data_IF_250309528382
#
_entry.id   IF_250309528382
#
_cell.length_a   1.000
_cell.length_b   1.000
_cell.length_c   1.000
_cell.angle_alpha   90.00
_cell.angle_beta   90.00
_cell.angle_gamma   90.00
#
_symmetry.space_group_name_H-M   'P 1'
#
loop_
_entity.id
_entity.type
_entity.pdbx_description
1 polymer ?
#
# COMPACT_ATOMS: atom_id res chain seq x y z
N UNK A 1 -17.26 -4.04 4.08
CA UNK A 1 -17.36 -2.77 3.29
C UNK A 1 -15.93 -2.13 3.61
N UNK A 2 -15.36 -2.65 2.01
CA UNK A 2 -14.09 -1.94 2.17
C UNK A 2 -13.91 -0.14 1.77
N UNK A 3 -13.79 -0.02 3.33
CA UNK A 3 -14.14 1.78 3.12
C UNK A 3 -13.52 2.69 2.27
N UNK A 4 -12.28 2.12 1.50
CA UNK A 4 -11.45 2.88 0.63
C UNK A 4 -11.45 2.13 -1.08
N UNK A 5 -12.57 1.67 -0.94
CA UNK A 5 -13.08 1.52 -2.33
C UNK A 5 -13.51 3.07 -3.24
N UNK A 6 -13.07 3.13 -4.47
CA UNK A 6 -13.50 4.32 -5.25
C UNK A 6 -12.66 5.33 -4.86
N UNK A 7 -11.32 5.31 -3.81
CA UNK A 7 -10.47 6.80 -3.73
C UNK A 7 -9.59 6.74 -4.78
N UNK A 8 -9.54 7.89 -5.36
CA UNK A 8 -8.48 8.54 -6.23
C UNK A 8 -7.14 7.90 -6.05
N UNK A 9 -7.25 7.38 -6.93
CA UNK A 9 -5.31 7.21 -7.03
C UNK A 9 -4.59 7.58 -8.25
N UNK A 10 -2.87 7.92 -8.18
CA UNK A 10 -2.38 7.97 -9.17
C UNK A 10 -1.07 7.70 -8.66
N UNK A 11 -0.59 6.73 -9.66
CA UNK A 11 0.66 6.46 -10.38
C UNK A 11 1.51 6.87 -10.80
N UNK A 12 2.85 7.51 -10.37
CA UNK A 12 4.12 7.69 -11.00
C UNK A 12 5.24 6.62 -11.72
N UNK A 13 5.63 6.40 -12.49
CA UNK A 13 6.12 6.09 -13.54
C UNK A 13 7.34 6.78 -14.02
N UNK A 14 8.38 7.10 -13.28
CA UNK A 14 9.03 7.97 -14.06
C UNK A 14 8.71 9.17 -14.08
N UNK A 15 8.70 9.45 -15.84
CA UNK A 15 7.66 10.85 -16.43
C UNK A 15 6.21 10.58 -16.98
N UNK A 16 5.97 9.27 -16.64
CA UNK A 16 4.57 9.26 -16.72
C UNK A 16 3.56 8.77 -15.64
N UNK A 17 2.22 9.41 -15.72
CA UNK A 17 1.64 9.65 -14.57
C UNK A 17 0.32 8.52 -15.03
N UNK A 18 -0.10 8.18 -14.40
CA UNK A 18 -1.44 7.25 -14.68
C UNK A 18 -2.62 7.31 -13.62
N UNK A 19 -3.53 7.82 -13.83
CA UNK A 19 -4.84 7.93 -12.75
C UNK A 19 -5.84 6.76 -12.67
N UNK A 20 -6.77 6.37 -11.55
CA UNK A 20 -7.31 5.61 -11.57
C UNK A 20 -7.87 5.92 -10.24
N UNK A 21 -8.18 3.94 -9.77
CA UNK A 21 -9.03 4.40 -8.21
C UNK A 21 -8.53 2.82 -7.64
N UNK A 22 -8.55 2.84 -6.14
CA UNK A 22 -8.40 1.92 -5.63
C UNK A 22 -9.86 0.78 -5.29
N UNK A 23 -9.76 -0.47 -5.98
CA UNK A 23 -10.68 -1.73 -6.05
C UNK A 23 -10.77 -1.72 -4.75
N UNK A 24 -9.88 -2.64 -3.71
CA UNK A 24 -9.34 -3.15 -3.14
C UNK A 24 -8.64 -3.22 -2.04
N UNK A 25 -8.65 -3.26 -0.77
CA UNK A 25 -7.59 -3.28 -0.39
C UNK A 25 -7.18 -4.98 0.38
N UNK A 26 -6.13 -5.74 0.02
CA UNK A 26 -6.03 -6.83 0.62
C UNK A 26 -5.39 -7.36 1.57
N UNK A 27 -4.38 -8.52 1.93
CA UNK A 27 -4.07 -8.80 2.60
C UNK A 27 -2.95 -8.45 3.01
N UNK A 28 -2.26 -8.52 4.54
CA UNK A 28 -0.72 -8.20 4.93
C UNK A 28 -0.11 -8.81 4.93
N UNK A 29 1.22 -8.67 4.69
CA UNK A 29 2.35 -9.65 4.79
C UNK A 29 4.33 -9.11 5.62
N UNK A 30 4.07 -9.40 6.47
CA UNK A 30 5.30 -9.11 7.12
C UNK A 30 6.47 -9.64 6.68
N UNK A 31 7.43 -8.55 5.96
CA UNK A 31 8.45 -9.29 5.39
C UNK A 31 9.41 -9.14 6.43
N UNK A 32 10.72 -9.97 6.51
CA UNK A 32 11.68 -9.81 7.37
C UNK A 32 13.08 -9.25 7.13
N UNK A 33 13.44 -8.67 8.43
CA UNK A 33 14.94 -7.46 7.93
C UNK A 33 15.66 -8.37 7.45
N UNK A 34 16.72 -7.46 6.31
CA UNK A 34 18.14 -7.99 5.61
C UNK A 34 18.96 -7.16 6.27
N UNK A 35 20.04 -7.18 6.00
CA UNK A 35 21.35 -6.70 6.33
C UNK A 35 21.04 -4.80 5.37
N UNK A 36 21.08 -3.79 6.32
CA UNK A 36 20.35 -2.41 5.85
C UNK A 36 19.31 -2.31 5.91
N UNK A 37 18.33 -2.84 6.05
CA UNK A 37 16.93 -2.72 5.94
C UNK A 37 15.82 -3.04 7.08
N UNK A 38 15.30 -2.46 7.76
CA UNK A 38 14.62 -3.58 8.58
C UNK A 38 13.23 -4.15 8.02
N UNK A 39 12.81 -4.94 9.05
CA UNK A 39 11.53 -5.59 8.75
C UNK A 39 10.39 -4.74 8.54
N UNK A 40 9.49 -4.99 7.63
CA UNK A 40 8.22 -4.24 7.35
C UNK A 40 7.22 -4.96 7.12
N UNK A 41 6.49 -4.08 7.78
CA UNK A 41 4.35 -4.95 7.01
C UNK A 41 4.25 -4.55 5.72
N UNK A 42 4.05 -5.13 4.82
CA UNK A 42 4.00 -4.82 3.38
C UNK A 42 2.21 -4.73 3.10
N UNK A 43 1.32 -3.90 2.66
CA UNK A 43 -0.27 -3.69 2.14
C UNK A 43 -0.72 -4.32 0.92
N UNK A 44 -1.37 -5.10 0.47
CA UNK A 44 -1.85 -5.13 -0.53
C UNK A 44 -2.76 -4.52 -1.29
N UNK A 45 -2.45 -3.55 -2.41
CA UNK A 45 -3.38 -2.65 -2.42
C UNK A 45 -3.76 -3.14 -4.23
N UNK A 46 -4.86 -3.45 -4.94
CA UNK A 46 -5.43 -3.36 -5.36
C UNK A 46 -6.13 -2.12 -6.53
N UNK A 47 -5.63 -1.58 -7.87
CA UNK A 47 -5.56 -0.72 -8.15
C UNK A 47 -6.56 -0.78 -9.78
N UNK A 48 -7.23 0.16 -10.17
CA UNK A 48 -7.69 0.19 -11.43
C UNK A 48 -7.58 1.47 -12.06
N UNK A 49 -7.05 1.39 -13.10
CA UNK A 49 -6.61 2.63 -14.12
C UNK A 49 -7.20 2.27 -14.95
N UNK A 50 -8.45 2.05 -15.69
CA UNK A 50 -9.46 2.22 -16.36
C UNK A 50 -9.73 1.03 -17.59
N UNK A 51 -9.35 1.23 -19.35
CA UNK A 51 -9.46 0.73 -20.19
C UNK A 51 -8.54 0.17 -20.09
N UNK A 52 -7.47 0.26 -19.58
CA UNK A 52 -6.00 0.04 -20.27
C UNK A 52 -5.72 -1.58 -19.59
N UNK A 53 -6.15 -1.67 -18.53
CA UNK A 53 -5.39 -3.32 -18.46
C UNK A 53 -6.39 -3.83 -17.50
N UNK A 54 -5.88 -4.99 -16.84
CA UNK A 54 -6.55 -5.78 -15.62
C UNK A 54 -5.79 -4.96 -14.49
N UNK A 55 -6.44 -5.29 -13.04
CA UNK A 55 -6.24 -4.25 -12.16
C UNK A 55 -4.87 -4.84 -11.50
N UNK A 56 -4.50 -4.04 -11.00
CA UNK A 56 -2.27 -3.81 -10.90
C UNK A 56 -3.20 -3.96 -9.61
N UNK A 57 -1.98 -5.19 -8.97
CA UNK A 57 -1.96 -4.88 -7.60
C UNK A 57 -0.18 -4.95 -6.86
N UNK A 58 -0.35 -4.41 -6.05
CA UNK A 58 1.31 -2.76 -5.75
C UNK A 58 0.65 -3.57 -3.97
N UNK A 59 2.28 -3.64 -3.65
CA UNK A 59 2.64 -4.04 -2.17
C UNK A 59 3.28 -2.75 -1.32
N UNK A 60 2.47 -2.28 -0.58
CA UNK A 60 2.70 -0.87 0.01
C UNK A 60 3.83 -0.84 1.57
N UNK A 61 4.59 -0.56 2.04
CA UNK A 61 5.23 -0.42 3.17
C UNK A 61 4.50 0.13 3.92
N UNK A 62 3.59 -0.50 5.02
CA UNK A 62 2.86 0.29 6.27
C UNK A 62 3.60 1.39 6.97
N UNK A 63 3.47 2.67 7.32
CA UNK A 63 4.38 3.31 8.50
C UNK A 63 4.66 2.76 9.26
N UNK A 64 5.28 2.79 10.39
CA UNK A 64 5.50 2.24 11.60
C UNK A 64 4.30 2.74 12.28
N UNK A 65 3.88 1.90 13.00
CA UNK A 65 2.79 2.02 13.74
C UNK A 65 3.64 2.81 15.21
N UNK A 66 3.40 3.54 15.62
CA UNK A 66 3.68 3.87 17.12
C UNK A 66 3.32 2.95 18.10
N UNK A 67 4.72 2.56 18.35
CA UNK A 67 4.75 1.62 19.67
C UNK A 67 3.81 1.99 20.46
N UNK A 68 3.23 1.34 21.58
CA UNK A 68 2.24 1.38 22.75
C UNK A 68 3.05 2.58 23.51
N UNK A 69 2.42 3.63 23.81
CA UNK A 69 3.17 4.45 24.58
C UNK A 69 3.25 4.20 26.04
N UNK A 70 4.75 3.70 26.18
CA UNK A 70 5.44 3.49 27.53
C UNK A 70 4.98 4.89 28.40
N UNK A 71 3.55 4.81 29.01
CA UNK A 71 3.56 5.31 30.33
C UNK A 71 4.93 5.75 31.19
N UNK A 72 5.49 6.86 31.28
CA UNK A 72 6.13 6.85 32.60
C UNK A 72 5.51 6.28 34.00
N UNK A 73 6.27 5.05 34.54
CA UNK A 73 6.39 5.20 35.75
C UNK A 73 6.80 5.70 36.83
#
# INVERSE_FOLDING_TARGET
MDTCSGTPVSLTLGRCKIEGVLRAVGETVDMPAEAGHPARRLRNLILDFGSACAPVEVWLAEPPQPGPAVAPT
#
